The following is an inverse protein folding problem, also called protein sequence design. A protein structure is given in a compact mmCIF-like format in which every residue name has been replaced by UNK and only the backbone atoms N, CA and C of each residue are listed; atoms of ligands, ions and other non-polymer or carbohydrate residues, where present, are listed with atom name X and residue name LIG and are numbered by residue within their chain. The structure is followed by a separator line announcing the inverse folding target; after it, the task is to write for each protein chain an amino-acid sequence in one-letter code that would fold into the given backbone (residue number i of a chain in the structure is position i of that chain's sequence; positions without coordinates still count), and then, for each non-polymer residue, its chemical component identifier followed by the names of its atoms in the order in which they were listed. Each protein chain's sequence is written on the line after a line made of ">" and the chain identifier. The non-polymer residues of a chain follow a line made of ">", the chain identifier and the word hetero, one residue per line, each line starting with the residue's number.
data_IF_058860581905
#
_entry.id   IF_058860581905
#
_cell.length_a   1.000
_cell.length_b   1.000
_cell.length_c   1.000
_cell.angle_alpha   90.00
_cell.angle_beta   90.00
_cell.angle_gamma   90.00
#
_symmetry.space_group_name_H-M   'P 1'
#
loop_
_entity.id
_entity.type
_entity.pdbx_description
1 polymer ?
#
# COMPACT_ATOMS: atom_id res chain seq x y z
N UNK A 1 21.66 -0.12 9.00
CA UNK A 1 21.62 -1.27 8.29
C UNK A 1 20.65 -2.40 7.54
N UNK A 2 19.71 -1.53 6.72
CA UNK A 2 18.79 -2.34 5.65
C UNK A 2 19.32 -2.33 4.42
N UNK A 3 20.29 -1.22 4.29
CA UNK A 3 21.04 -0.75 2.52
C UNK A 3 21.96 -2.03 2.38
N UNK A 4 22.91 -2.90 3.01
CA UNK A 4 23.40 -3.86 2.97
C UNK A 4 22.50 -4.86 2.20
N UNK A 5 21.10 -5.44 2.95
CA UNK A 5 20.68 -6.77 2.40
C UNK A 5 20.25 -5.89 0.85
N UNK A 6 19.38 -4.22 1.07
CA UNK A 6 19.01 -4.22 0.18
C UNK A 6 19.65 -4.47 -1.18
N UNK A 7 21.00 -4.32 -0.89
CA UNK A 7 21.90 -4.00 -2.55
C UNK A 7 22.12 -5.60 -2.99
N UNK A 8 22.30 -6.53 -1.88
CA UNK A 8 22.73 -7.73 -1.55
C UNK A 8 21.56 -8.82 -2.67
N UNK A 9 20.43 -8.79 -2.10
CA UNK A 9 19.21 -8.93 -2.33
C UNK A 9 18.74 -8.47 -4.03
N UNK A 10 19.05 -7.08 -4.65
CA UNK A 10 18.56 -6.54 -5.78
C UNK A 10 19.76 -7.05 -6.52
N UNK A 11 20.86 -7.44 -6.20
CA UNK A 11 22.22 -8.34 -6.82
C UNK A 11 21.63 -9.90 -7.26
N UNK A 12 20.62 -10.17 -6.64
CA UNK A 12 19.96 -11.82 -7.06
C UNK A 12 20.41 -12.74 -5.60
N UNK A 13 20.69 -12.12 -4.34
CA UNK A 13 21.65 -13.05 -3.21
C UNK A 13 19.63 -13.09 -2.50
N UNK A 14 19.46 -14.73 -2.82
CA UNK A 14 18.48 -15.25 -1.72
C UNK A 14 18.41 -14.81 -0.58
N UNK A 15 19.44 -14.99 0.28
CA UNK A 15 19.47 -15.03 1.53
C UNK A 15 19.75 -13.78 2.12
N UNK A 16 20.12 -12.73 1.15
CA UNK A 16 19.69 -11.59 1.63
C UNK A 16 18.31 -10.78 1.50
N UNK A 17 17.58 -11.34 0.70
CA UNK A 17 15.99 -11.41 0.16
C UNK A 17 14.99 -11.76 1.59
N UNK A 18 15.57 -13.60 1.64
CA UNK A 18 14.76 -13.93 3.05
C UNK A 18 15.13 -13.34 4.09
N UNK A 19 15.70 -12.09 4.27
CA UNK A 19 15.99 -11.57 5.80
C UNK A 19 15.56 -10.39 5.54
N UNK A 20 15.00 -10.14 4.45
CA UNK A 20 14.38 -8.86 3.95
C UNK A 20 12.64 -9.09 3.70
N UNK A 21 12.75 -10.31 3.36
CA UNK A 21 10.94 -11.01 3.75
C UNK A 21 10.52 -11.04 5.64
N UNK A 22 12.12 -11.29 5.97
CA UNK A 22 11.40 -11.71 7.75
C UNK A 22 11.19 -10.72 8.72
N UNK A 23 12.29 -9.59 7.77
CA UNK A 23 12.30 -7.60 8.83
C UNK A 23 10.71 -7.11 8.07
N UNK A 24 10.47 -7.37 7.07
CA UNK A 24 9.05 -6.46 6.44
C UNK A 24 7.93 -7.25 6.37
N UNK A 25 7.68 -8.33 6.48
CA UNK A 25 6.50 -8.83 6.68
C UNK A 25 5.04 -8.58 7.71
N UNK A 26 5.38 -8.30 8.63
CA UNK A 26 4.61 -7.50 9.99
C UNK A 26 4.67 -5.98 9.07
N UNK A 27 5.56 -5.54 8.85
CA UNK A 27 5.19 -4.05 8.34
C UNK A 27 3.87 -4.29 6.80
N UNK A 28 4.01 -5.17 5.97
CA UNK A 28 3.77 -5.03 5.04
C UNK A 28 2.58 -5.55 5.13
N UNK A 29 2.27 -6.75 6.17
CA UNK A 29 1.14 -7.43 6.19
C UNK A 29 0.36 -6.20 7.30
N UNK A 30 0.72 -5.37 8.35
CA UNK A 30 -0.07 -3.95 8.50
C UNK A 30 -1.02 -2.95 7.38
N UNK A 31 0.16 -3.03 6.23
CA UNK A 31 -0.38 -2.45 5.54
C UNK A 31 -1.83 -2.97 4.58
N UNK A 32 -1.52 -4.61 4.43
CA UNK A 32 -2.41 -5.09 3.29
C UNK A 32 -3.63 -5.48 3.98
N UNK A 33 -3.80 -5.79 5.40
CA UNK A 33 -4.71 -6.49 6.01
C UNK A 33 -5.90 -5.26 6.35
N UNK A 34 -5.57 -3.89 6.79
CA UNK A 34 -6.94 -3.05 6.72
C UNK A 34 -7.71 -3.26 5.35
N UNK A 35 -6.77 -2.73 4.43
CA UNK A 35 -7.52 -3.02 2.50
C UNK A 35 -7.91 -4.13 2.43
N UNK A 36 -7.67 -5.25 2.57
CA UNK A 36 -8.06 -6.47 1.85
C UNK A 36 -9.42 -7.38 3.31
N UNK A 37 -9.03 -6.61 4.69
CA UNK A 37 -10.77 -7.18 5.67
C UNK A 37 -10.38 -8.95 5.49
N UNK A 38 -9.67 -9.46 5.52
CA UNK A 38 -9.62 -10.94 5.30
C UNK A 38 -8.10 -11.43 5.56
N UNK A 39 -7.69 -11.82 6.84
CA UNK A 39 -6.56 -12.90 7.27
C UNK A 39 -6.24 -13.66 6.06
N UNK A 40 -6.60 -14.28 5.55
CA UNK A 40 -6.40 -15.41 4.35
C UNK A 40 -5.72 -14.61 3.38
N UNK A 41 -6.57 -14.13 3.00
CA UNK A 41 -6.54 -13.46 1.01
C UNK A 41 -5.12 -12.35 2.01
N UNK A 42 -5.35 -11.84 2.59
CA UNK A 42 -4.03 -10.30 2.97
C UNK A 42 -2.93 -11.63 2.89
N UNK A 43 -2.96 -13.05 3.39
CA UNK A 43 -1.51 -13.71 3.30
C UNK A 43 -1.17 -13.71 2.15
N UNK A 44 -2.19 -14.30 1.25
CA UNK A 44 -1.90 -14.52 -0.45
C UNK A 44 -1.54 -13.05 -1.00
N UNK A 45 -2.22 -11.88 -0.79
CA UNK A 45 -2.09 -10.43 -1.04
C UNK A 45 -0.38 -10.32 -0.74
N UNK A 46 0.05 -10.50 0.53
CA UNK A 46 1.48 -10.56 0.52
C UNK A 46 2.27 -11.30 0.18
N UNK A 47 2.13 -12.69 0.05
CA UNK A 47 3.28 -13.61 -0.31
C UNK A 47 3.18 -12.78 -2.16
N UNK A 48 2.43 -12.50 -2.82
CA UNK A 48 2.37 -12.04 -4.14
C UNK A 48 3.19 -10.29 -3.86
N UNK A 49 3.17 -9.80 -3.06
CA UNK A 49 3.79 -8.72 -2.62
C UNK A 49 5.02 -9.03 -2.68
N UNK A 50 5.98 -9.60 -1.93
CA UNK A 50 7.27 -10.21 -1.99
C UNK A 50 7.63 -10.53 -3.37
N UNK A 51 6.62 -11.47 -4.09
CA UNK A 51 6.96 -11.75 -5.29
C UNK A 51 7.39 -10.48 -6.35
N UNK A 52 6.41 -9.59 -6.13
CA UNK A 52 6.53 -8.33 -6.86
C UNK A 52 8.07 -7.22 -6.80
N UNK A 53 7.90 -7.48 -5.03
CA UNK A 53 8.88 -6.81 -4.67
C UNK A 53 10.40 -7.40 -5.24
N UNK A 54 10.52 -8.66 -5.06
CA UNK A 54 11.61 -9.49 -5.82
C UNK A 54 11.95 -9.10 -7.35
N UNK A 55 10.74 -9.09 -8.01
CA UNK A 55 11.23 -8.49 -9.34
C UNK A 55 11.42 -7.81 -9.79
N UNK A 56 11.02 -6.72 -8.86
CA UNK A 56 11.17 -5.04 -9.40
C UNK A 56 12.06 -4.58 -8.51
N UNK A 57 13.24 -5.30 -7.42
CA UNK A 57 14.29 -5.09 -6.37
C UNK A 57 15.38 -4.45 -6.92
N UNK A 58 15.42 -4.99 -7.96
CA UNK A 58 17.50 -4.70 -9.11
C UNK A 58 16.72 -3.12 -9.75
N UNK A 59 15.39 -2.63 -10.03
CA UNK A 59 15.15 -0.99 -10.97
C UNK A 59 14.76 -0.31 -9.52
N UNK A 60 15.36 -0.58 -8.35
CA UNK A 60 15.43 0.56 -6.74
C UNK A 60 16.46 1.27 -6.82
N UNK A 61 16.13 2.32 -7.45
CA UNK A 61 17.05 3.50 -7.07
C UNK A 61 16.92 4.19 -5.79
N UNK A 62 17.27 3.75 -4.90
CA UNK A 62 17.26 4.48 -3.39
C UNK A 62 16.15 5.54 -3.20
N UNK A 63 16.06 5.92 -1.91
CA UNK A 63 15.08 6.87 -1.45
C UNK A 63 14.64 5.63 0.31
N UNK A 64 13.38 6.07 0.25
CA UNK A 64 12.84 5.38 1.34
C UNK A 64 12.46 4.60 1.18
N UNK A 65 13.33 3.02 1.55
CA UNK A 65 13.04 1.74 1.52
C UNK A 65 11.36 1.57 1.95
N UNK A 66 11.29 1.81 2.81
CA UNK A 66 9.99 1.14 3.26
C UNK A 66 8.91 1.60 2.53
N UNK A 67 8.96 3.18 2.32
CA UNK A 67 7.38 3.90 1.66
C UNK A 67 7.34 3.10 0.35
N UNK A 68 8.71 2.28 -0.74
CA UNK A 68 8.48 1.88 -1.59
C UNK A 68 8.03 0.12 -1.46
N UNK A 69 8.10 0.16 -0.21
CA UNK A 69 7.77 -1.42 0.10
C UNK A 69 5.76 -1.52 0.19
N UNK A 70 5.91 -0.35 0.93
CA UNK A 70 4.62 0.05 1.30
C UNK A 70 3.35 0.32 0.15
N UNK A 71 4.19 1.36 -0.74
CA UNK A 71 3.27 1.44 -2.26
C UNK A 71 3.08 0.19 -2.97
N UNK A 72 3.87 -0.95 -2.86
CA UNK A 72 3.75 -2.38 -3.97
C UNK A 72 2.69 -2.98 -2.90
N UNK A 73 2.59 -2.84 -1.71
CA UNK A 73 1.85 -3.25 -0.58
C UNK A 73 0.63 -2.82 -1.24
N UNK A 74 0.50 -2.02 -0.86
CA UNK A 74 -1.01 -1.13 -1.32
C UNK A 74 -1.52 -1.40 -2.70
N UNK A 75 -0.69 -1.24 -3.33
CA UNK A 75 -0.93 -1.61 -4.70
C UNK A 75 -2.18 -2.55 -5.63
N UNK A 76 -1.13 -4.11 -4.69
CA UNK A 76 -1.21 -5.14 -4.83
C UNK A 76 -2.73 -5.42 -4.15
N UNK A 77 -3.14 -4.93 -2.73
CA UNK A 77 -4.22 -4.80 -1.79
C UNK A 77 -5.19 -4.41 -2.68
N UNK A 78 -5.18 -3.06 -2.85
CA UNK A 78 -5.96 -2.73 -3.99
C UNK A 78 -6.55 -3.13 -5.51
N UNK A 79 -5.51 -3.89 -5.86
CA UNK A 79 -5.61 -4.68 -7.42
C UNK A 79 -6.67 -6.01 -7.38
N UNK A 80 -6.60 -6.58 -6.26
CA UNK A 80 -7.21 -7.76 -5.19
C UNK A 80 -8.23 -7.47 -4.78
N UNK A 81 -8.58 -6.20 -4.43
CA UNK A 81 -9.95 -5.93 -3.81
C UNK A 81 -10.85 -5.62 -5.32
N UNK A 82 -10.48 -5.06 -6.51
CA UNK A 82 -10.79 -4.74 -7.42
C UNK A 82 -10.98 -6.15 -8.48
N UNK A 83 -10.63 -6.60 -8.16
CA UNK A 83 -10.91 -8.41 -9.04
C UNK A 83 -11.75 -9.11 -7.78
N UNK A 84 -11.81 -8.90 -6.95
CA UNK A 84 -12.91 -9.68 -6.05
C UNK A 84 -14.43 -9.09 -6.13
N UNK A 85 -14.39 -7.64 -6.50
CA UNK A 85 -15.28 -6.83 -6.93
C UNK A 85 -15.77 -7.18 -7.70
N UNK A 86 -15.45 -7.64 -8.90
CA UNK A 86 -15.39 -7.74 -10.45
C UNK A 86 -16.38 -9.46 -10.41
N UNK A 87 -15.50 -10.40 -9.86
CA UNK A 87 -15.69 -11.51 -9.30
C UNK A 87 -17.19 -11.61 -8.87
N UNK A 88 -17.62 -10.52 -7.94
CA UNK A 88 -18.70 -10.69 -7.03
C UNK A 88 -20.02 -10.35 -8.52
N UNK A 89 -19.62 -9.05 -8.69
CA UNK A 89 -20.13 -8.88 -9.73
C UNK A 89 -21.15 -9.91 -10.87
N UNK A 90 -19.88 -10.36 -11.38
CA UNK A 90 -20.20 -11.40 -12.43
C UNK A 90 -21.23 -13.07 -11.79
N UNK A 91 -20.85 -13.22 -10.45
CA UNK A 91 -21.26 -14.00 -10.13
C UNK A 91 -22.90 -13.54 -9.26
N UNK A 92 -22.85 -12.60 -9.26
CA UNK A 92 -24.79 -11.69 -8.81
C UNK A 92 -25.23 -11.83 -10.24
N UNK A 93 -24.95 -12.00 -11.20
CA UNK A 93 -25.77 -12.55 -12.13
C UNK A 93 -26.92 -13.93 -11.74
N UNK A 94 -26.01 -14.56 -11.57
CA UNK A 94 -26.76 -15.89 -10.86
C UNK A 94 -27.28 -16.85 -9.64
N UNK A 95 -27.46 -15.41 -8.52
CA UNK A 95 -28.08 -15.73 -7.07
C UNK A 95 -28.31 -14.55 -6.07
N UNK A 96 -29.41 -14.18 -5.94
CA UNK A 96 -30.33 -13.46 -5.12
C UNK A 96 -29.95 -13.58 -3.76
N UNK A 97 -28.73 -12.87 -2.63
CA UNK A 97 -28.76 -13.64 -1.20
C UNK A 97 -27.56 -14.04 -0.63
N UNK A 98 -26.23 -13.52 -0.45
CA UNK A 98 -25.29 -13.76 0.27
C UNK A 98 -24.92 -12.43 0.37
N UNK A 99 -24.85 -11.72 1.39
CA UNK A 99 -23.77 -10.37 1.69
C UNK A 99 -22.96 -11.05 2.85
N UNK A 100 -21.95 -11.47 2.36
CA UNK A 100 -20.93 -11.98 3.32
C UNK A 100 -20.61 -11.44 4.24
N UNK A 101 -20.54 -12.05 5.54
CA UNK A 101 -20.44 -11.69 6.81
C UNK A 101 -18.98 -10.84 6.92
N UNK A 102 -18.81 -9.26 6.64
CA UNK A 102 -17.63 -8.97 7.25
C UNK A 102 -17.30 -9.58 8.49
N UNK A 103 -15.83 -9.89 7.81
CA UNK A 103 -14.66 -10.82 8.57
C UNK A 103 -14.88 -9.66 9.72
N UNK A 104 -14.97 -10.47 11.43
CA UNK A 104 -14.62 -10.35 12.49
C UNK A 104 -13.22 -10.51 12.81
N UNK A 105 -12.52 -9.16 12.55
CA UNK A 105 -10.78 -9.46 13.04
C UNK A 105 -10.86 -10.28 14.42
N UNK A 106 -9.80 -10.39 14.92
CA UNK A 106 -9.84 -11.08 16.49
C UNK A 106 -8.81 -9.52 16.87
N UNK A 107 -9.52 -9.37 18.34
CA UNK A 107 -9.12 -8.10 18.78
C UNK A 107 -7.45 -7.93 18.79
N UNK A 108 -6.85 -8.82 18.64
CA UNK A 108 -5.24 -8.59 18.00
C UNK A 108 -5.36 -7.78 16.89
N UNK A 109 -5.51 -8.16 15.91
CA UNK A 109 -5.75 -7.75 14.54
C UNK A 109 -6.60 -6.40 14.12
N UNK A 110 -7.48 -6.53 15.03
CA UNK A 110 -8.35 -5.49 14.69
C UNK A 110 -7.83 -4.22 15.65
N UNK A 111 -6.90 -4.48 16.65
CA UNK A 111 -5.90 -3.75 17.33
C UNK A 111 -4.54 -3.21 16.30
N UNK A 112 -4.06 -4.50 15.84
CA UNK A 112 -2.59 -4.00 14.73
C UNK A 112 -3.20 -3.31 13.71
N UNK A 113 -4.80 -3.67 12.99
CA UNK A 113 -5.42 -2.92 11.78
C UNK A 113 -5.41 -1.48 12.14
N UNK A 114 -5.84 -1.11 13.50
CA UNK A 114 -6.01 0.55 13.59
C UNK A 114 -4.73 0.86 13.96
N UNK A 115 -3.62 0.33 14.89
CA UNK A 115 -2.78 1.39 14.51
C UNK A 115 -2.11 1.21 13.23
N UNK A 116 -1.78 0.59 12.18
CA UNK A 116 -1.16 0.64 11.10
C UNK A 116 -2.35 1.84 10.12
N UNK A 117 -3.72 1.48 10.41
CA UNK A 117 -4.49 2.59 9.95
C UNK A 117 -4.58 4.12 10.43
N UNK A 118 -4.21 4.56 11.52
CA UNK A 118 -3.89 5.57 12.48
C UNK A 118 -2.94 6.00 12.24
N UNK A 119 -1.45 5.44 11.90
CA UNK A 119 -0.33 6.00 11.39
C UNK A 119 -0.58 6.90 9.81
N UNK A 120 -1.23 5.83 9.37
CA UNK A 120 -1.19 6.67 7.54
C UNK A 120 -2.06 7.80 7.54
N UNK A 121 -3.30 7.45 8.24
CA UNK A 121 -4.59 8.49 8.11
C UNK A 121 -3.80 9.51 9.21
N UNK A 122 -3.35 9.63 10.29
CA UNK A 122 -2.13 10.84 10.93
C UNK A 122 -1.83 11.48 9.90
N UNK A 123 -1.09 10.11 9.03
CA UNK A 123 -0.13 11.12 7.95
C UNK A 123 -0.37 11.97 7.09
N UNK A 124 -1.18 11.38 6.64
CA UNK A 124 -2.24 12.41 5.40
C UNK A 124 -2.65 13.47 6.07
N UNK A 125 -3.34 13.59 7.57
CA UNK A 125 -3.68 14.49 8.04
C UNK A 125 -2.60 15.90 7.92
N UNK A 126 -1.70 15.61 7.88
CA UNK A 126 -0.36 16.72 8.14
C UNK A 126 -0.24 17.44 7.33
N UNK A 127 -0.75 16.55 5.59
CA UNK A 127 -0.67 17.72 4.18
C UNK A 127 -1.86 18.36 4.51
N UNK A 128 -1.25 19.45 3.87
CA UNK A 128 -2.25 20.45 3.37
C UNK A 128 -3.71 20.03 2.43
N UNK A 129 -5.14 20.42 2.11
CA UNK A 129 -6.12 19.75 1.84
C UNK A 129 -5.80 19.02 0.07
N UNK A 130 -4.90 20.05 -0.55
CA UNK A 130 -4.85 19.75 -2.10
C UNK A 130 -4.17 18.65 -2.08
N UNK A 131 -3.05 18.37 -1.28
CA UNK A 131 -2.01 17.34 -1.01
C UNK A 131 -2.63 16.43 -0.39
N UNK A 132 -3.19 16.58 0.75
CA UNK A 132 -3.85 15.17 1.06
C UNK A 132 -5.09 14.48 0.09
N UNK A 133 -6.09 15.26 -0.46
CA UNK A 133 -6.63 14.41 -1.32
C UNK A 133 -6.63 13.92 -2.64
N UNK A 134 -5.14 14.60 -3.23
CA UNK A 134 -4.55 13.95 -4.18
C UNK A 134 -3.30 12.79 -3.41
N UNK A 135 -3.23 12.93 -2.38
CA UNK A 135 -2.18 11.50 -2.03
C UNK A 135 -3.45 10.64 -1.76
N UNK A 136 -4.76 10.72 -1.02
CA UNK A 136 -5.15 9.85 -0.52
C UNK A 136 -5.97 8.78 -1.55
N UNK A 137 -6.44 9.27 -2.88
CA UNK A 137 -7.00 9.32 -3.53
C UNK A 137 -6.18 8.24 -4.05
N UNK A 138 -4.46 8.21 -4.56
CA UNK A 138 -3.23 7.81 -5.00
C UNK A 138 -3.06 6.35 -4.38
N UNK A 139 -2.86 6.50 -2.74
CA UNK A 139 -2.37 5.66 -1.54
C UNK A 139 -3.26 4.61 -1.67
N UNK A 140 -4.55 5.00 -0.95
CA UNK A 140 -5.83 4.60 -0.60
C UNK A 140 -6.84 3.97 -1.65
N UNK A 141 -7.15 5.05 -2.52
CA UNK A 141 -8.17 4.55 -3.84
C UNK A 141 -7.64 3.85 -4.64
N UNK A 142 -6.15 4.17 -5.14
CA UNK A 142 -5.46 3.53 -6.34
C UNK A 142 -5.61 4.18 -7.28
N UNK A 143 -6.34 5.75 -7.65
CA UNK A 143 -6.36 6.30 -8.51
C UNK A 143 -5.69 6.46 -9.53
N UNK A 144 -5.59 6.34 -10.69
CA UNK A 144 -4.24 6.97 -11.58
C UNK A 144 -4.13 8.35 -11.52
N UNK A 145 -3.40 9.37 -12.37
CA UNK A 145 -2.93 10.40 -12.52
C UNK A 145 -4.37 10.96 -13.08
N UNK A 146 -4.60 9.93 -14.42
CA UNK A 146 -5.66 10.96 -14.72
C UNK A 146 -7.30 10.95 -14.21
N UNK A 147 -7.30 9.88 -13.91
CA UNK A 147 -8.60 9.79 -13.05
C UNK A 147 -8.46 11.09 -11.67
N UNK A 148 -7.25 11.13 -10.74
CA UNK A 148 -7.22 12.52 -9.91
C UNK A 148 -6.78 13.88 -10.44
N UNK A 149 -6.86 13.85 -11.91
CA UNK A 149 -7.06 15.35 -12.91
C UNK A 149 -8.60 15.22 -12.81
N UNK A 150 -9.05 14.17 -13.51
CA UNK A 150 -10.40 14.49 -13.85
C UNK A 150 -11.45 14.65 -12.63
N UNK A 151 -11.29 14.02 -11.60
CA UNK A 151 -12.05 14.18 -10.73
C UNK A 151 -11.60 15.49 -9.86
N UNK A 152 -10.36 16.35 -9.69
CA UNK A 152 -9.95 17.26 -8.94
C UNK A 152 -10.09 18.57 -9.87
N UNK A 153 -10.21 18.65 -11.07
CA UNK A 153 -10.57 19.32 -12.41
C UNK A 153 -9.25 20.03 -12.55
N UNK A 154 -8.14 19.55 -12.51
CA UNK A 154 -6.51 20.07 -12.75
C UNK A 154 -5.66 19.10 -13.45
N UNK A 155 -4.78 19.88 -14.28
CA UNK A 155 -4.11 19.06 -15.24
C UNK A 155 -3.48 18.05 -14.34
N UNK A 156 -2.91 16.70 -15.17
CA UNK A 156 -2.09 15.46 -14.85
C UNK A 156 -0.63 16.23 -14.65
N UNK A 157 0.16 17.08 -14.87
CA UNK A 157 0.86 17.59 -14.63
C UNK A 157 1.00 18.59 -12.78
N UNK A 158 -0.39 18.55 -12.92
CA UNK A 158 -0.39 19.43 -11.29
C UNK A 158 -0.53 18.45 -10.60
N UNK A 159 -1.70 17.52 -10.56
CA UNK A 159 -1.13 16.10 -10.02
C UNK A 159 -0.12 15.61 -9.46
N UNK A 160 0.49 15.46 -10.58
CA UNK A 160 2.28 15.13 -10.61
C UNK A 160 3.21 15.93 -9.51
N UNK A 161 2.62 17.15 -9.62
CA UNK A 161 3.69 18.41 -8.77
C UNK A 161 2.91 17.81 -7.45
N UNK A 162 1.54 18.03 -6.97
CA UNK A 162 0.88 17.73 -5.75
C UNK A 162 1.37 16.28 -4.97
N UNK A 163 1.57 15.34 -5.61
CA UNK A 163 2.31 14.30 -5.06
C UNK A 163 3.85 14.49 -5.05
N UNK A 164 4.28 15.24 -5.76
CA UNK A 164 5.69 15.33 -5.59
C UNK A 164 5.91 16.45 -4.29
N UNK A 165 5.04 17.39 -4.44
CA UNK A 165 4.87 18.13 -2.38
C UNK A 165 4.82 17.41 -1.58
N UNK A 166 3.93 16.79 -1.86
CA UNK A 166 2.96 15.92 -0.69
C UNK A 166 4.29 14.88 0.06
N UNK A 167 4.98 13.92 -0.95
CA UNK A 167 5.46 13.19 -0.89
C UNK A 167 6.98 13.97 0.36
N UNK A 168 7.29 15.00 -0.46
CA UNK A 168 8.27 15.71 0.40
C UNK A 168 7.99 16.51 1.65
N UNK A 169 6.71 17.07 1.84
CA UNK A 169 6.86 17.07 3.63
C UNK A 169 6.47 15.90 4.29
N UNK A 170 5.88 15.02 3.50
CA UNK A 170 5.66 13.32 4.72
C UNK A 170 7.10 13.25 4.96
N UNK A 171 7.75 13.26 4.06
CA UNK A 171 9.44 12.99 4.46
C UNK A 171 10.17 14.05 5.89
N UNK A 172 9.70 14.98 4.81
CA UNK A 172 10.46 15.87 6.11
C UNK A 172 9.93 15.90 7.91
N UNK A 173 8.78 15.60 7.67
CA UNK A 173 7.56 15.32 9.51
C UNK A 173 8.31 14.18 10.02
N UNK A 174 8.77 13.11 8.71
CA UNK A 174 9.45 11.52 9.56
C UNK A 174 10.75 12.04 9.72
N UNK A 175 11.14 12.91 8.88
CA UNK A 175 13.17 13.07 9.76
C UNK A 175 13.19 13.98 10.66
N UNK A 176 12.31 14.94 11.21
CA UNK A 176 12.00 15.52 11.83
C UNK A 176 11.31 14.96 13.39
N UNK A 177 10.97 13.59 13.33
CA UNK A 177 10.34 13.00 14.59
C UNK A 177 10.79 11.81 14.93
N UNK A 178 11.98 11.98 14.49
CA UNK A 178 13.37 10.92 15.03
C UNK A 178 14.04 11.72 15.59
#
# INVERSE_FOLDING_TARGET
>A
MDSGWIRKAAGGDEDAFGKLVDHYKGYLMAVILPVVRDPSAAQDVLQETFWQIYRSLSGYRGGNFKFWLARIATRKAIDWCRERERHSKETLHNSPGDLLPGCALSAEEEYLSRMAGVSLASLLQTLPPPYRTTMAGYLLEGKSYRQLADETGVSVRTVESRLYRARRILRNEYEEGL
#
